data_IF_414215207801
#
_entry.id   IF_414215207801
#
_cell.length_a   1.000
_cell.length_b   1.000
_cell.length_c   1.000
_cell.angle_alpha   90.00
_cell.angle_beta   90.00
_cell.angle_gamma   90.00
#
_symmetry.space_group_name_H-M   'P 1'
#
loop_
_entity.id
_entity.type
_entity.pdbx_description
1 polymer ?
#
# COMPACT_ATOMS: atom_id res chain seq x y z
N UNK A 1 9.72 -14.52 11.02
CA UNK A 1 9.22 -14.68 12.33
C UNK A 1 10.33 -15.78 12.61
N UNK A 2 10.78 -15.25 13.66
CA UNK A 2 12.00 -15.95 14.07
C UNK A 2 12.14 -15.39 15.97
N UNK A 3 11.92 -16.41 16.48
CA UNK A 3 12.59 -16.84 17.94
C UNK A 3 13.32 -17.25 17.77
N UNK A 4 14.59 -16.74 19.08
CA UNK A 4 15.59 -16.92 19.32
C UNK A 4 15.93 -16.57 21.00
N UNK A 5 16.12 -17.66 21.19
CA UNK A 5 16.03 -18.15 22.66
C UNK A 5 17.76 -18.10 23.29
N UNK A 6 18.21 -17.48 24.37
CA UNK A 6 19.20 -18.19 25.73
C UNK A 6 19.70 -19.22 25.19
N UNK A 7 21.17 -19.14 25.69
CA UNK A 7 22.73 -18.43 26.45
C UNK A 7 23.55 -19.27 25.97
N UNK A 8 24.64 -17.96 26.55
CA UNK A 8 26.13 -18.09 25.90
C UNK A 8 26.50 -19.47 26.87
N UNK A 9 28.00 -19.60 26.17
CA UNK A 9 28.96 -20.24 26.64
C UNK A 9 30.41 -19.68 25.82
N UNK A 10 31.09 -18.93 26.24
CA UNK A 10 32.58 -18.36 26.22
C UNK A 10 32.92 -18.10 25.17
N UNK A 11 33.71 -16.81 25.15
CA UNK A 11 35.74 -16.44 25.35
C UNK A 11 35.73 -16.68 23.34
N UNK A 12 35.48 -16.39 22.83
CA UNK A 12 35.96 -16.10 21.47
C UNK A 12 36.24 -15.32 20.12
N UNK A 13 37.33 -14.79 20.08
CA UNK A 13 37.59 -13.31 19.18
C UNK A 13 37.15 -13.17 17.75
N UNK A 14 35.57 -12.39 18.43
CA UNK A 14 35.06 -11.84 16.76
C UNK A 14 36.18 -11.28 15.65
N UNK A 15 37.08 -11.78 14.66
CA UNK A 15 37.39 -11.25 13.65
C UNK A 15 35.48 -11.27 12.66
N UNK A 16 35.76 -9.94 12.69
CA UNK A 16 34.35 -9.61 11.47
C UNK A 16 34.92 -10.05 10.14
N UNK A 17 34.26 -11.41 9.64
CA UNK A 17 34.46 -11.32 8.46
C UNK A 17 34.26 -10.72 7.40
N UNK A 18 34.54 -10.12 6.64
CA UNK A 18 34.29 -9.49 5.41
C UNK A 18 33.71 -10.48 3.83
N UNK A 19 32.31 -10.42 4.07
CA UNK A 19 31.67 -11.34 2.90
C UNK A 19 31.94 -10.92 1.75
N UNK A 20 33.00 -11.05 0.75
CA UNK A 20 32.85 -11.03 -0.69
C UNK A 20 31.97 -11.76 -1.39
N UNK A 21 30.50 -10.64 -2.05
CA UNK A 21 29.77 -11.38 -2.74
C UNK A 21 29.85 -10.22 -4.24
N UNK A 22 30.03 -10.70 -5.00
CA UNK A 22 30.30 -10.02 -6.40
C UNK A 22 28.60 -9.20 -6.81
N UNK A 23 28.77 -8.56 -7.40
CA UNK A 23 27.41 -8.08 -8.63
C UNK A 23 26.67 -7.01 -8.04
N UNK A 24 26.72 -5.68 -8.38
CA UNK A 24 26.02 -4.81 -8.70
C UNK A 24 26.31 -3.44 -8.64
N UNK A 25 26.86 -2.14 -8.80
CA UNK A 25 27.17 -0.92 -8.87
C UNK A 25 25.75 -0.51 -8.95
N UNK A 26 25.74 -0.15 -7.37
CA UNK A 26 24.18 0.63 -6.85
C UNK A 26 24.53 1.77 -6.64
N UNK A 27 23.52 3.42 -7.48
CA UNK A 27 24.05 4.53 -7.01
C UNK A 27 24.63 4.94 -5.11
N UNK A 28 25.24 6.12 -5.24
CA UNK A 28 25.98 6.09 -3.95
C UNK A 28 25.05 7.07 -3.05
N UNK A 29 23.52 7.44 -3.32
CA UNK A 29 22.83 8.06 -2.04
C UNK A 29 22.09 6.65 -1.26
N UNK A 30 22.07 5.67 -1.98
CA UNK A 30 21.10 4.68 -0.83
C UNK A 30 22.53 4.35 0.47
N UNK A 31 23.65 4.58 -0.35
CA UNK A 31 24.63 3.52 0.55
C UNK A 31 24.74 4.44 1.98
N UNK A 32 24.79 6.05 1.76
CA UNK A 32 24.59 6.66 2.62
C UNK A 32 23.50 6.36 3.82
N UNK A 33 22.64 6.30 3.30
CA UNK A 33 21.18 6.01 4.83
C UNK A 33 21.44 5.25 5.37
N UNK A 34 22.18 3.76 4.61
CA UNK A 34 22.19 2.46 5.65
C UNK A 34 23.29 2.74 5.69
N UNK A 35 24.62 3.31 5.19
CA UNK A 35 25.46 2.92 6.13
C UNK A 35 25.61 4.47 7.50
N UNK A 36 24.45 5.66 7.64
CA UNK A 36 24.33 6.22 8.52
C UNK A 36 23.89 5.44 9.87
N UNK A 37 22.68 4.52 9.48
CA UNK A 37 21.82 3.76 10.51
C UNK A 37 22.72 2.53 10.75
N UNK A 38 23.59 1.97 10.17
CA UNK A 38 25.06 1.09 10.59
C UNK A 38 25.95 1.68 11.30
N UNK A 39 26.29 2.57 11.18
CA UNK A 39 27.39 3.49 11.77
C UNK A 39 26.95 4.08 13.38
N UNK A 40 25.39 4.46 13.68
CA UNK A 40 25.36 5.12 14.47
C UNK A 40 24.94 3.50 15.89
N UNK A 41 24.38 2.26 15.33
CA UNK A 41 24.15 1.30 15.84
C UNK A 41 25.16 0.24 15.94
N UNK A 42 26.46 0.81 15.39
CA UNK A 42 27.77 0.09 16.19
C UNK A 42 28.37 0.26 16.75
N UNK A 43 28.54 2.14 16.73
CA UNK A 43 29.22 3.28 17.98
C UNK A 43 28.29 3.15 19.02
N UNK A 44 26.91 2.64 19.37
CA UNK A 44 26.39 2.54 20.43
C UNK A 44 26.80 1.33 21.38
N UNK A 45 27.05 0.53 20.76
CA UNK A 45 27.14 -1.28 21.02
C UNK A 45 28.56 -0.66 21.40
N UNK A 46 29.64 -0.27 20.73
CA UNK A 46 30.72 0.00 20.92
C UNK A 46 31.14 0.47 22.11
N UNK A 47 30.69 2.02 22.37
CA UNK A 47 30.50 2.69 23.92
C UNK A 47 29.99 1.96 24.99
N UNK A 48 28.61 1.12 24.38
CA UNK A 48 28.93 0.32 25.99
C UNK A 48 28.94 -0.96 25.93
N UNK A 49 29.75 -1.13 25.17
CA UNK A 49 31.15 -2.44 25.18
C UNK A 49 32.30 -2.14 26.15
N UNK A 50 32.68 -1.08 25.79
CA UNK A 50 34.02 -0.51 26.41
C UNK A 50 33.28 -0.07 28.05
N UNK A 51 32.33 1.05 27.94
CA UNK A 51 31.90 1.43 29.81
C UNK A 51 31.54 0.05 30.27
N UNK A 52 30.47 -1.14 29.71
CA UNK A 52 30.66 -2.51 30.17
C UNK A 52 32.06 -2.81 30.68
N UNK A 53 32.87 -2.77 30.34
CA UNK A 53 33.76 -3.37 30.81
C UNK A 53 34.92 -2.47 31.82
N UNK A 54 34.64 -1.40 31.02
CA UNK A 54 36.01 0.24 32.57
C UNK A 54 34.66 -0.74 33.78
N UNK A 55 33.53 -0.72 33.79
CA UNK A 55 32.49 -0.48 35.14
C UNK A 55 32.94 -1.78 35.70
N UNK A 56 32.89 -3.29 35.15
CA UNK A 56 33.66 -4.53 35.68
C UNK A 56 34.41 -4.64 36.28
N UNK A 57 35.98 -3.50 35.90
CA UNK A 57 37.47 -3.08 35.89
C UNK A 57 37.24 -2.94 37.20
N UNK A 58 36.34 -1.83 37.39
CA UNK A 58 36.97 -0.58 38.89
C UNK A 58 36.23 -0.74 39.28
N UNK A 59 34.79 -1.90 39.27
CA UNK A 59 33.37 -2.14 40.18
C UNK A 59 33.01 -0.74 40.57
N UNK A 60 32.31 0.07 39.40
CA UNK A 60 31.98 1.42 39.63
C UNK A 60 30.73 0.81 38.39
N UNK A 61 29.06 1.76 38.75
CA UNK A 61 28.13 1.26 37.96
C UNK A 61 27.90 2.65 36.45
N UNK A 62 27.81 2.02 35.69
CA UNK A 62 28.27 2.80 34.47
C UNK A 62 26.75 4.05 34.48
N UNK A 63 25.90 4.01 35.03
CA UNK A 63 24.67 4.80 35.32
C UNK A 63 25.07 6.04 36.31
N UNK A 64 26.20 5.53 36.84
CA UNK A 64 27.08 6.90 37.78
C UNK A 64 27.89 7.46 37.28
N UNK A 65 28.21 7.50 35.81
CA UNK A 65 29.23 7.76 35.20
C UNK A 65 28.80 9.68 34.54
N UNK A 66 29.52 10.77 34.48
CA UNK A 66 29.32 11.88 33.92
C UNK A 66 29.70 11.78 32.19
N UNK A 67 28.74 12.75 31.35
CA UNK A 67 28.98 12.59 29.93
C UNK A 67 30.84 12.87 29.84
N UNK A 68 31.56 13.79 30.52
CA UNK A 68 32.96 14.09 30.39
C UNK A 68 33.46 12.84 30.91
N UNK A 69 33.19 11.97 31.75
CA UNK A 69 34.02 11.03 32.20
C UNK A 69 34.04 9.62 31.10
N UNK A 70 32.71 9.59 30.61
CA UNK A 70 32.48 8.62 29.76
C UNK A 70 32.82 8.85 28.33
N UNK A 71 33.56 9.95 27.95
CA UNK A 71 33.77 10.51 26.68
C UNK A 71 36.02 10.35 27.03
N UNK A 72 36.08 10.41 28.39
CA UNK A 72 37.62 10.23 28.96
C UNK A 72 37.98 8.71 28.87
N UNK A 73 36.64 7.84 29.33
CA UNK A 73 37.27 6.38 29.17
C UNK A 73 37.27 5.99 27.74
N UNK A 74 36.59 6.52 26.77
CA UNK A 74 36.34 6.15 25.17
C UNK A 74 37.64 6.62 24.18
N UNK A 75 38.46 7.92 24.91
CA UNK A 75 39.27 8.42 24.53
C UNK A 75 41.01 7.53 25.28
N UNK A 76 40.96 6.62 26.45
CA UNK A 76 41.63 6.51 27.15
C UNK A 76 42.55 6.76 28.09
N UNK A 77 42.00 7.85 28.40
CA UNK A 77 42.23 8.79 29.71
C UNK A 77 42.45 7.96 31.21
N UNK A 78 43.36 8.38 32.08
CA UNK A 78 43.32 8.04 33.26
C UNK A 78 42.47 8.75 34.11
N UNK A 79 41.35 8.00 34.81
CA UNK A 79 40.62 8.61 35.36
C UNK A 79 40.61 7.97 36.46
N UNK A 80 40.51 8.74 37.83
CA UNK A 80 40.37 8.11 39.28
C UNK A 80 38.99 7.84 39.92
N UNK A 81 38.69 5.97 40.12
CA UNK A 81 37.51 5.99 40.13
C UNK A 81 36.54 6.59 41.04
N UNK A 82 35.06 6.95 40.29
CA UNK A 82 34.46 8.13 41.78
C UNK A 82 34.56 7.29 43.06
N UNK A 83 34.58 7.75 44.37
CA UNK A 83 34.79 7.95 45.54
C UNK A 83 33.34 6.97 45.73
N UNK A 84 33.13 6.07 46.55
CA UNK A 84 31.76 5.79 47.08
C UNK A 84 30.81 6.94 47.94
N UNK A 85 31.78 7.33 48.27
CA UNK A 85 30.98 8.84 48.74
C UNK A 85 30.23 9.73 48.19
N UNK A 86 30.53 9.86 46.85
CA UNK A 86 29.89 10.28 45.39
C UNK A 86 28.56 9.79 45.52
N UNK A 87 28.70 8.12 44.94
CA UNK A 87 27.71 7.43 44.99
C UNK A 87 26.56 7.38 45.90
N UNK A 88 26.85 7.27 47.31
CA UNK A 88 26.08 7.77 48.64
C UNK A 88 25.74 8.63 48.38
N UNK A 89 26.43 10.00 48.20
CA UNK A 89 25.32 11.45 47.55
C UNK A 89 24.26 11.37 46.52
N UNK A 90 24.57 10.82 45.19
CA UNK A 90 23.60 10.65 44.22
C UNK A 90 22.36 9.83 44.37
N UNK A 91 22.51 8.70 45.53
CA UNK A 91 21.60 7.75 45.70
C UNK A 91 20.96 8.08 46.71
N UNK A 92 20.75 9.13 47.37
CA UNK A 92 20.69 9.93 48.89
C UNK A 92 19.30 11.32 47.77
N UNK A 93 20.27 11.73 47.10
CA UNK A 93 19.61 13.14 46.05
C UNK A 93 18.17 12.48 45.22
N UNK A 94 18.90 11.58 44.84
CA UNK A 94 17.58 10.43 44.08
C UNK A 94 16.55 10.36 44.67
N UNK A 95 16.47 9.49 46.37
CA UNK A 95 15.68 9.20 46.90
C UNK A 95 14.77 10.50 47.76
N UNK A 96 15.68 11.82 48.07
CA UNK A 96 15.21 12.89 47.58
C UNK A 96 14.01 13.30 46.58
N UNK A 97 14.30 13.27 45.79
CA UNK A 97 13.73 13.73 44.39
C UNK A 97 12.18 12.63 44.31
N UNK A 98 12.81 11.55 44.63
CA UNK A 98 11.47 10.08 44.36
C UNK A 98 10.35 10.78 45.66
N UNK A 99 10.74 11.52 46.67
CA UNK A 99 9.76 11.92 47.84
C UNK A 99 9.50 12.80 47.57
N UNK A 100 9.54 13.66 46.83
CA UNK A 100 8.91 15.16 46.63
C UNK A 100 8.15 15.39 45.12
N UNK A 101 7.91 14.10 44.42
CA UNK A 101 6.83 13.81 43.09
C UNK A 101 5.76 13.75 43.27
N UNK A 102 5.23 13.85 44.59
CA UNK A 102 3.56 13.49 44.51
C UNK A 102 2.74 14.89 44.22
N UNK A 103 3.13 16.13 43.74
CA UNK A 103 2.46 17.29 43.66
C UNK A 103 1.86 17.16 42.38
N UNK A 104 0.38 16.49 41.40
CA UNK A 104 0.52 16.78 40.35
C UNK A 104 0.54 18.10 39.68
N UNK A 105 1.25 18.37 38.63
CA UNK A 105 1.34 19.72 37.82
C UNK A 105 -0.28 19.56 36.90
N UNK A 106 -0.58 21.01 37.65
CA UNK A 106 -1.64 21.62 36.87
C UNK A 106 -1.45 22.78 35.59
N UNK A 107 -1.43 22.56 34.06
CA UNK A 107 -0.38 23.53 33.23
C UNK A 107 -2.28 23.95 32.66
N UNK A 108 -2.35 25.13 33.20
CA UNK A 108 -3.57 26.12 31.92
C UNK A 108 -2.98 26.47 31.12
N UNK A 109 -3.61 26.03 29.79
CA UNK A 109 -3.31 26.23 28.60
C UNK A 109 -4.62 26.90 27.92
N UNK A 110 -4.26 27.69 26.94
CA UNK A 110 -5.98 28.48 26.16
C UNK A 110 -5.66 27.94 24.66
N UNK A 111 -6.75 27.39 24.52
CA UNK A 111 -7.21 26.88 22.79
C UNK A 111 -7.55 27.80 22.25
N UNK A 112 -6.66 27.50 20.40
CA UNK A 112 -7.13 28.44 19.59
C UNK A 112 -8.48 29.17 19.24
N UNK A 113 -9.37 28.89 19.86
CA UNK A 113 -10.58 29.60 20.55
C UNK A 113 -10.87 30.20 21.60
N UNK A 114 -9.63 30.90 22.63
CA UNK A 114 -9.75 31.27 23.89
C UNK A 114 -10.60 30.51 25.18
N UNK A 115 -10.69 29.50 24.96
CA UNK A 115 -11.38 28.49 25.88
C UNK A 115 -10.17 28.21 26.69
N UNK A 116 -10.03 27.92 28.39
CA UNK A 116 -9.30 27.53 29.19
C UNK A 116 -9.12 26.01 29.31
N UNK A 117 -8.19 25.09 28.86
CA UNK A 117 -7.82 23.87 29.71
C UNK A 117 -6.80 23.68 30.37
N UNK A 118 -7.80 23.41 31.73
CA UNK A 118 -6.86 22.82 33.00
C UNK A 118 -6.24 21.44 32.86
N UNK A 119 -5.63 21.15 32.72
CA UNK A 119 -4.34 19.49 32.57
C UNK A 119 -4.00 19.18 33.84
N UNK A 120 -4.58 18.11 34.42
CA UNK A 120 -3.63 17.83 35.68
C UNK A 120 -2.42 16.52 35.21
N UNK A 121 -1.40 16.80 35.33
CA UNK A 121 -0.69 15.49 34.95
C UNK A 121 -0.24 14.70 36.07
N UNK A 122 -0.37 14.04 36.30
CA UNK A 122 0.13 12.59 37.53
C UNK A 122 1.25 12.10 37.33
N UNK A 123 1.75 11.93 36.17
CA UNK A 123 3.19 11.08 35.79
C UNK A 123 3.65 11.61 35.08
N UNK A 124 5.46 11.98 35.21
CA UNK A 124 6.85 12.02 34.56
C UNK A 124 6.43 11.80 33.13
N UNK A 125 6.17 10.64 33.09
CA UNK A 125 6.28 9.47 31.73
C UNK A 125 5.21 9.94 30.98
N UNK A 126 4.41 10.78 31.24
CA UNK A 126 3.39 11.58 30.37
C UNK A 126 3.95 12.79 29.80
N UNK A 127 5.21 13.53 29.94
CA UNK A 127 5.41 14.61 29.36
C UNK A 127 6.20 14.25 28.21
N UNK A 128 7.05 13.48 28.21
CA UNK A 128 7.98 12.83 26.97
C UNK A 128 7.36 12.29 26.00
N UNK A 129 5.66 12.05 26.23
CA UNK A 129 5.25 11.18 24.96
C UNK A 129 4.00 12.18 24.32
N UNK A 130 4.14 13.18 24.75
CA UNK A 130 3.35 14.37 23.86
C UNK A 130 3.98 14.11 22.14
N UNK A 131 3.28 13.06 21.84
CA UNK A 131 3.26 13.57 20.16
C UNK A 131 1.79 13.05 20.06
N UNK A 132 1.05 14.10 19.22
CA UNK A 132 -0.34 14.17 18.62
C UNK A 132 -0.45 12.98 17.68
N UNK A 133 -0.21 11.54 18.70
CA UNK A 133 -0.54 10.76 17.41
C UNK A 133 -2.49 10.38 17.34
N UNK A 134 -2.92 11.76 16.29
CA UNK A 134 -3.64 11.34 15.55
C UNK A 134 -3.49 10.48 14.92
N UNK A 135 -3.27 9.33 14.93
CA UNK A 135 -3.27 8.14 13.78
C UNK A 135 -3.59 7.69 12.72
N UNK A 136 -4.00 8.57 11.38
CA UNK A 136 -4.76 8.81 10.47
C UNK A 136 -4.68 7.38 10.43
N UNK A 137 -3.95 6.29 10.65
CA UNK A 137 -3.64 5.15 10.00
C UNK A 137 -4.89 4.16 10.69
N UNK A 138 -5.15 4.15 11.78
CA UNK A 138 -6.05 3.69 12.94
C UNK A 138 -7.29 4.21 12.74
N UNK A 139 -7.76 5.59 12.13
CA UNK A 139 -8.78 6.22 11.67
C UNK A 139 -8.75 5.70 10.08
N UNK A 140 -8.25 5.65 9.17
CA UNK A 140 -8.44 5.38 7.97
C UNK A 140 -9.33 3.76 7.53
N UNK A 141 -8.53 2.87 9.05
CA UNK A 141 -8.96 1.69 9.01
C UNK A 141 -9.99 1.12 9.53
N UNK A 142 -11.16 2.44 10.59
CA UNK A 142 -11.75 2.49 10.86
C UNK A 142 -12.80 2.68 10.39
N UNK A 143 -12.86 3.97 9.38
CA UNK A 143 -13.06 4.40 8.28
C UNK A 143 -13.82 3.39 7.16
N UNK A 144 -13.02 2.18 6.76
CA UNK A 144 -13.38 1.23 5.91
C UNK A 144 -15.28 0.65 6.62
N UNK A 145 -15.06 0.47 7.88
CA UNK A 145 -16.73 0.01 8.83
C UNK A 145 -17.44 0.90 9.12
N UNK A 146 -16.96 2.34 8.35
CA UNK A 146 -18.10 3.07 8.71
C UNK A 146 -19.49 2.96 7.95
N UNK A 147 -19.91 1.84 6.64
CA UNK A 147 -20.92 1.66 6.22
C UNK A 147 -21.86 0.89 6.71
N UNK A 148 -21.30 -0.02 7.94
CA UNK A 148 -22.34 -0.88 8.77
C UNK A 148 -22.88 -0.19 9.82
N UNK A 149 -22.62 1.32 10.64
CA UNK A 149 -23.08 2.19 10.98
C UNK A 149 -24.26 2.63 10.27
N UNK A 150 -24.38 2.61 9.02
CA UNK A 150 -25.57 3.44 8.26
C UNK A 150 -26.76 2.64 8.39
N UNK A 151 -27.61 1.29 8.91
CA UNK A 151 -28.34 1.12 9.52
C UNK A 151 -28.79 1.44 10.76
N UNK A 152 -27.74 2.03 11.15
CA UNK A 152 -28.49 1.96 13.02
C UNK A 152 -28.17 3.84 12.87
N UNK A 153 -28.74 4.37 12.46
CA UNK A 153 -28.76 5.86 12.50
C UNK A 153 -29.41 6.93 13.95
N UNK A 154 -28.82 7.08 14.54
CA UNK A 154 -29.80 8.10 16.16
C UNK A 154 -29.47 9.50 15.53
N UNK A 155 -30.70 10.51 15.83
CA UNK A 155 -30.69 11.72 15.68
C UNK A 155 -31.01 12.17 17.17
N UNK A 156 -29.87 12.85 17.75
CA UNK A 156 -30.38 13.41 19.14
C UNK A 156 -31.10 14.31 19.11
N UNK A 157 -32.33 14.36 19.98
CA UNK A 157 -33.95 15.48 20.29
C UNK A 157 -33.42 16.44 21.00
N UNK A 158 -32.72 16.34 21.82
CA UNK A 158 -32.16 17.15 23.26
C UNK A 158 -32.19 18.80 22.88
N UNK A 159 -33.18 19.62 23.58
CA UNK A 159 -33.19 20.90 23.91
C UNK A 159 -33.32 21.67 22.35
N UNK A 160 -35.18 21.72 21.67
CA UNK A 160 -35.18 21.90 20.63
C UNK A 160 -35.90 23.55 21.37
N UNK A 161 -35.22 24.58 21.14
CA UNK A 161 -35.68 26.01 20.94
C UNK A 161 -36.55 25.91 20.20
N UNK A 162 -37.92 26.37 20.27
CA UNK A 162 -39.44 26.90 19.60
C UNK A 162 -39.15 28.27 18.50
N UNK A 163 -38.00 29.09 18.65
CA UNK A 163 -37.59 29.76 17.76
C UNK A 163 -36.42 29.29 16.57
N UNK A 164 -35.92 27.89 16.81
CA UNK A 164 -34.87 27.92 16.00
C UNK A 164 -35.71 27.29 14.87
N UNK A 165 -35.03 27.35 13.58
CA UNK A 165 -34.47 26.68 12.60
C UNK A 165 -34.63 25.22 12.49
N UNK A 166 -35.47 24.28 11.96
CA UNK A 166 -35.36 22.37 11.71
C UNK A 166 -34.90 22.19 10.53
N UNK A 167 -33.47 21.95 10.71
CA UNK A 167 -33.23 21.04 9.15
C UNK A 167 -33.77 20.06 9.28
N UNK A 168 -33.75 19.45 7.81
CA UNK A 168 -33.81 17.76 7.44
C UNK A 168 -32.74 17.87 6.74
N UNK A 169 -32.40 16.82 6.51
CA UNK A 169 -31.18 16.36 6.50
C UNK A 169 -31.53 14.88 5.20
N UNK A 170 -31.53 14.69 3.97
CA UNK A 170 -32.05 13.17 2.78
C UNK A 170 -31.11 12.48 3.51
N UNK A 171 -31.76 10.99 3.63
CA UNK A 171 -31.16 10.14 4.35
C UNK A 171 -29.92 9.24 3.14
N UNK A 172 -30.21 9.65 1.97
CA UNK A 172 -29.35 8.76 0.57
C UNK A 172 -28.00 9.66 0.99
N UNK A 173 -28.22 10.83 1.13
CA UNK A 173 -26.83 11.63 1.08
C UNK A 173 -26.01 11.81 2.28
N UNK A 174 -26.79 11.52 3.50
CA UNK A 174 -25.92 10.56 5.15
C UNK A 174 -25.08 9.26 4.35
N UNK A 175 -25.76 8.84 3.59
CA UNK A 175 -25.30 7.33 3.76
C UNK A 175 -24.22 7.30 2.54
N UNK A 176 -24.22 8.22 1.22
CA UNK A 176 -23.37 8.23 0.28
C UNK A 176 -22.26 8.54 1.42
N UNK A 177 -21.95 9.71 2.00
CA UNK A 177 -21.13 10.58 2.87
C UNK A 177 -20.34 9.54 4.01
N UNK A 178 -21.16 7.95 4.04
CA UNK A 178 -20.29 7.41 5.13
C UNK A 178 -19.65 5.92 4.60
N UNK A 179 -20.40 5.45 3.11
CA UNK A 179 -20.00 4.36 2.61
C UNK A 179 -18.54 4.38 2.28
N UNK A 180 -17.69 3.07 2.50
CA UNK A 180 -16.82 2.91 0.99
C UNK A 180 -17.07 1.49 0.61
N UNK A 181 -16.46 1.55 -0.75
CA UNK A 181 -16.39 0.53 -1.86
C UNK A 181 -14.95 -0.21 -1.41
N UNK A 182 -15.21 -1.53 -1.58
CA UNK A 182 -13.98 -2.20 -1.06
C UNK A 182 -14.02 -3.63 -2.23
N UNK A 183 -12.89 -3.17 -3.21
CA UNK A 183 -12.79 -4.43 -4.31
C UNK A 183 -12.17 -5.69 -3.79
N UNK A 184 -13.14 -6.29 -4.01
CA UNK A 184 -12.92 -7.97 -3.56
C UNK A 184 -12.18 -9.04 -4.63
N UNK A 185 -12.87 -8.53 -5.58
CA UNK A 185 -12.56 -9.95 -7.10
C UNK A 185 -12.43 -8.62 -8.00
N UNK A 186 -11.02 -9.17 -8.74
CA UNK A 186 -10.90 -8.92 -10.18
C UNK A 186 -11.61 -10.24 -11.28
N UNK A 187 -11.74 -9.59 -12.27
CA UNK A 187 -12.33 -10.51 -13.25
C UNK A 187 -11.93 -10.31 -14.99
N UNK A 188 -10.76 -11.47 -14.93
CA UNK A 188 -10.43 -11.47 -16.04
C UNK A 188 -10.97 -11.83 -17.22
N UNK A 189 -11.25 -11.16 -18.22
CA UNK A 189 -11.99 -11.52 -19.25
C UNK A 189 -10.96 -11.66 -20.61
N UNK A 190 -12.08 -12.54 -22.02
CA UNK A 190 -11.25 -12.70 -22.78
C UNK A 190 -10.95 -11.38 -23.55
N UNK A 191 -9.60 -10.58 -23.65
CA UNK A 191 -9.53 -9.84 -24.08
C UNK A 191 -8.25 -9.58 -25.32
N UNK A 192 -8.24 -8.40 -25.93
CA UNK A 192 -7.02 -8.17 -26.60
C UNK A 192 -6.98 -6.43 -26.84
N UNK A 193 -5.77 -5.54 -26.74
CA UNK A 193 -5.23 -4.50 -26.24
C UNK A 193 -4.35 -4.08 -27.17
N UNK A 194 -4.37 -2.66 -27.32
CA UNK A 194 -3.62 -1.50 -28.09
C UNK A 194 -2.37 -1.06 -27.24
N UNK A 195 -1.72 -0.30 -28.09
CA UNK A 195 -0.97 0.91 -26.87
C UNK A 195 -2.34 1.70 -26.15
N UNK A 196 -3.10 2.43 -26.84
CA UNK A 196 -4.25 3.26 -27.11
C UNK A 196 -5.22 2.77 -26.11
N UNK A 197 -6.15 1.92 -26.52
CA UNK A 197 -7.49 0.69 -26.16
C UNK A 197 -7.70 -0.25 -25.93
N UNK A 198 -8.17 -0.92 -24.46
CA UNK A 198 -8.31 -2.45 -24.57
C UNK A 198 -9.77 -2.82 -25.42
N UNK A 199 -9.91 -3.82 -26.00
CA UNK A 199 -11.12 -4.36 -26.84
C UNK A 199 -11.68 -5.52 -25.64
N UNK A 200 -12.78 -5.85 -25.07
CA UNK A 200 -13.38 -6.77 -24.48
C UNK A 200 -14.92 -6.88 -25.07
N UNK A 201 -15.21 -8.19 -24.41
CA UNK A 201 -16.66 -8.73 -24.76
C UNK A 201 -17.27 -7.58 -23.91
N UNK A 202 -18.97 -8.17 -25.09
CA UNK A 202 -20.21 -6.89 -24.32
C UNK A 202 -20.97 -8.29 -23.17
N UNK A 203 -20.35 -9.49 -23.15
CA UNK A 203 -20.83 -10.23 -21.93
C UNK A 203 -19.87 -9.45 -20.86
N UNK A 204 -20.86 -9.74 -19.90
CA UNK A 204 -20.71 -10.26 -18.36
C UNK A 204 -20.34 -11.10 -17.82
N UNK A 205 -19.18 -11.21 -16.82
CA UNK A 205 -18.99 -12.43 -16.44
C UNK A 205 -19.78 -12.95 -15.44
N UNK A 206 -20.70 -14.25 -15.54
CA UNK A 206 -21.58 -14.82 -14.43
C UNK A 206 -21.00 -16.16 -13.78
N UNK A 207 -21.13 -15.91 -12.51
CA UNK A 207 -20.53 -16.84 -11.59
C UNK A 207 -21.38 -16.84 -10.48
N UNK A 208 -20.91 -18.21 -9.53
CA UNK A 208 -21.83 -17.94 -8.28
C UNK A 208 -21.37 -16.83 -7.22
N UNK A 209 -19.94 -17.11 -6.81
CA UNK A 209 -19.17 -16.19 -6.38
C UNK A 209 -19.41 -14.63 -6.46
N UNK A 210 -20.21 -14.24 -7.48
CA UNK A 210 -20.02 -12.69 -7.73
C UNK A 210 -21.81 -12.51 -7.30
N UNK A 211 -22.95 -13.31 -7.73
CA UNK A 211 -23.89 -13.17 -6.71
C UNK A 211 -24.44 -12.26 -5.91
N UNK A 212 -23.34 -12.00 -5.20
CA UNK A 212 -23.28 -10.98 -3.87
C UNK A 212 -22.30 -10.00 -3.75
N UNK A 213 -22.06 -9.81 -5.10
CA UNK A 213 -20.80 -8.61 -5.38
C UNK A 213 -21.41 -7.62 -6.53
N UNK A 214 -21.30 -6.80 -6.20
CA UNK A 214 -21.33 -5.31 -7.05
C UNK A 214 -20.56 -5.01 -8.18
N UNK A 215 -20.39 -5.02 -9.37
CA UNK A 215 -19.63 -4.01 -9.87
C UNK A 215 -19.18 -2.68 -9.79
N UNK A 216 -18.16 -2.82 -9.45
CA UNK A 216 -17.37 -1.34 -9.08
C UNK A 216 -16.81 -0.99 -10.10
N UNK A 217 -17.02 -1.51 -11.34
CA UNK A 217 -16.32 -0.73 -12.50
C UNK A 217 -14.90 -1.72 -13.42
N UNK A 218 -14.05 -1.40 -13.68
CA UNK A 218 -13.04 -1.52 -14.86
C UNK A 218 -11.49 -1.14 -14.52
N UNK A 219 -10.62 -1.78 -14.66
CA UNK A 219 -9.29 -1.32 -14.74
C UNK A 219 -8.38 -1.95 -15.66
N UNK A 220 -7.70 -0.66 -15.82
CA UNK A 220 -6.81 -1.34 -17.50
C UNK A 220 -5.40 -1.05 -17.06
N UNK A 221 -4.41 -0.76 -17.88
CA UNK A 221 -3.08 -0.65 -18.11
C UNK A 221 -3.01 0.46 -19.05
N UNK A 222 -2.26 1.14 -18.72
CA UNK A 222 -1.87 2.07 -19.79
C UNK A 222 -0.33 2.94 -19.94
N UNK A 223 0.53 2.47 -21.04
CA UNK A 223 2.00 2.57 -21.21
C UNK A 223 2.48 3.68 -20.70
N UNK A 224 2.29 5.15 -20.75
CA UNK A 224 2.09 6.64 -20.00
C UNK A 224 1.00 6.65 -19.33
N UNK A 225 1.52 8.15 -18.26
CA UNK A 225 0.63 8.59 -17.16
C UNK A 225 0.12 9.87 -18.73
N UNK A 226 -0.79 9.67 -18.49
CA UNK A 226 -1.74 10.70 -18.76
C UNK A 226 -2.23 11.67 -18.20
N UNK A 227 -2.67 13.20 -18.39
CA UNK A 227 -2.67 14.12 -16.97
C UNK A 227 -4.27 14.07 -17.00
N UNK A 228 -4.75 13.60 -18.20
CA UNK A 228 -6.27 13.66 -18.00
C UNK A 228 -6.74 12.01 -18.73
N UNK A 229 -7.83 11.75 -18.45
CA UNK A 229 -8.79 10.20 -18.93
C UNK A 229 -8.50 10.38 -20.42
N UNK A 230 -8.70 8.85 -20.98
CA UNK A 230 -8.80 9.32 -22.39
C UNK A 230 -9.46 9.02 -22.95
N UNK A 231 -10.13 9.70 -24.24
CA UNK A 231 -11.33 10.15 -24.69
C UNK A 231 -12.08 8.94 -24.95
N UNK A 232 -11.03 8.11 -25.56
CA UNK A 232 -11.62 6.33 -25.40
C UNK A 232 -12.00 5.62 -24.45
N UNK A 233 -11.61 6.35 -22.75
CA UNK A 233 -12.22 5.11 -21.67
C UNK A 233 -13.44 5.94 -21.47
N UNK A 234 -13.68 6.79 -21.63
CA UNK A 234 -14.85 7.73 -21.69
C UNK A 234 -15.99 7.05 -22.46
N UNK A 235 -15.68 7.13 -23.78
CA UNK A 235 -16.43 6.06 -24.60
C UNK A 235 -16.93 4.37 -24.85
N UNK A 236 -15.72 3.98 -23.91
CA UNK A 236 -15.61 2.64 -23.69
C UNK A 236 -16.65 2.54 -22.40
N UNK A 237 -16.30 2.85 -21.03
CA UNK A 237 -17.03 3.21 -20.13
C UNK A 237 -18.75 3.63 -20.46
N UNK A 238 -19.08 4.61 -21.32
CA UNK A 238 -20.27 4.76 -21.43
C UNK A 238 -21.04 3.35 -22.26
N UNK A 239 -20.25 3.22 -22.90
CA UNK A 239 -20.78 2.04 -23.89
C UNK A 239 -20.73 0.73 -23.02
N UNK A 240 -20.00 0.72 -21.96
CA UNK A 240 -20.12 -0.64 -20.74
C UNK A 240 -21.30 -0.31 -20.11
N UNK A 241 -21.84 0.84 -19.67
CA UNK A 241 -22.89 1.39 -19.07
C UNK A 241 -24.19 1.19 -19.91
N UNK A 242 -24.01 1.54 -20.94
CA UNK A 242 -25.59 1.77 -21.99
C UNK A 242 -25.95 0.08 -21.79
N UNK A 243 -24.98 -0.80 -22.50
CA UNK A 243 -25.01 -2.36 -22.78
C UNK A 243 -25.34 -2.71 -21.22
N UNK A 244 -25.13 -2.55 -19.84
CA UNK A 244 -25.16 -3.28 -18.85
C UNK A 244 -26.09 -2.56 -17.70
N UNK A 245 -27.43 -2.57 -18.08
CA UNK A 245 -27.99 -2.01 -16.23
C UNK A 245 -28.20 -2.06 -15.16
N UNK A 246 -27.33 -3.55 -15.09
CA UNK A 246 -26.62 -3.60 -13.73
C UNK A 246 -25.54 -3.07 -13.03
N UNK A 247 -24.97 -1.79 -14.24
CA UNK A 247 -24.02 -0.92 -13.85
C UNK A 247 -24.56 0.53 -13.36
N UNK A 248 -24.24 0.44 -12.19
CA UNK A 248 -24.27 1.95 -11.36
C UNK A 248 -23.33 2.42 -11.93
N UNK A 249 -23.94 4.17 -13.15
CA UNK A 249 -22.96 5.11 -13.50
C UNK A 249 -22.70 6.14 -12.37
N UNK A 250 -23.04 6.10 -10.95
CA UNK A 250 -22.91 6.83 -9.64
C UNK A 250 -21.81 6.01 -9.23
N UNK A 251 -21.63 4.98 -9.34
CA UNK A 251 -20.75 4.08 -8.37
C UNK A 251 -19.69 3.44 -9.15
N UNK A 252 -19.65 3.32 -10.36
CA UNK A 252 -18.82 2.69 -11.28
C UNK A 252 -18.01 3.61 -11.54
N UNK A 253 -16.23 3.12 -11.24
CA UNK A 253 -15.05 3.96 -12.21
C UNK A 253 -14.32 3.13 -13.08
N UNK A 254 -13.19 3.96 -13.45
CA UNK A 254 -12.11 3.92 -14.30
C UNK A 254 -11.20 3.69 -13.43
N UNK A 255 -10.67 3.15 -13.62
CA UNK A 255 -8.88 2.89 -12.87
C UNK A 255 -7.86 2.67 -14.25
N UNK A 256 -7.21 3.86 -14.06
CA UNK A 256 -5.90 3.20 -15.09
C UNK A 256 -4.54 3.27 -14.09
N UNK A 257 -4.32 2.34 -14.73
CA UNK A 257 -2.33 2.34 -14.08
C UNK A 257 -1.39 2.32 -15.26
N UNK A 258 -0.42 3.44 -14.58
CA UNK A 258 -0.06 4.13 -15.80
C UNK A 258 1.84 3.67 -15.17
N UNK A 259 2.46 2.84 -16.42
CA UNK A 259 3.58 2.28 -15.87
C UNK A 259 4.80 3.58 -15.92
N UNK A 260 5.58 3.70 -15.14
CA UNK A 260 6.88 5.00 -15.36
C UNK A 260 7.96 3.61 -14.62
N UNK A 261 8.78 4.30 -15.36
CA UNK A 261 10.01 3.26 -15.43
C UNK A 261 10.43 3.41 -13.66
N UNK A 262 10.69 1.98 -13.67
CA UNK A 262 10.76 1.53 -11.55
C UNK A 262 9.21 2.07 -10.65
N UNK A 263 8.40 2.52 -11.19
CA UNK A 263 7.15 2.63 -10.54
C UNK A 263 5.83 2.48 -11.23
N UNK A 264 4.62 2.36 -10.43
CA UNK A 264 3.43 2.18 -11.34
C UNK A 264 2.54 3.70 -10.61
N UNK A 265 1.53 4.22 -11.42
CA UNK A 265 0.70 5.49 -10.68
C UNK A 265 -0.71 4.91 -11.12
N UNK A 266 -1.47 5.01 -10.42
CA UNK A 266 -2.91 4.83 -10.19
C UNK A 266 -3.57 5.78 -10.00
N UNK A 267 -4.97 6.16 -10.93
CA UNK A 267 -5.91 7.02 -10.57
C UNK A 267 -7.12 6.42 -10.82
N UNK A 268 -8.38 6.83 -10.15
CA UNK A 268 -9.37 6.53 -10.13
C UNK A 268 -10.21 7.78 -10.91
N UNK A 269 -11.01 7.64 -11.77
CA UNK A 269 -11.97 8.27 -12.76
C UNK A 269 -13.52 7.80 -12.70
N UNK A 270 -14.57 8.69 -11.89
CA UNK A 270 -15.88 8.10 -12.35
C UNK A 270 -16.32 9.40 -13.22
N UNK A 271 -17.41 8.62 -14.30
CA UNK A 271 -17.66 9.86 -15.35
C UNK A 271 -19.39 10.52 -14.64
N UNK A 272 -19.28 11.53 -14.78
CA UNK A 272 -19.99 12.93 -14.59
C UNK A 272 -21.16 12.58 -15.98
N UNK A 273 -22.47 13.27 -15.31
CA UNK A 273 -23.57 12.86 -16.55
C UNK A 273 -23.03 13.47 -17.77
N UNK A 274 -22.63 14.57 -18.03
CA UNK A 274 -21.96 14.93 -19.56
C UNK A 274 -21.26 14.35 -20.03
N UNK A 275 -20.30 13.39 -19.42
CA UNK A 275 -19.45 12.71 -19.86
C UNK A 275 -20.03 11.34 -20.79
N UNK A 276 -21.05 10.76 -19.58
CA UNK A 276 -21.59 9.59 -20.17
C UNK A 276 -22.54 10.10 -21.55
N UNK A 277 -23.18 10.89 -21.33
CA UNK A 277 -24.11 11.77 -22.48
C UNK A 277 -23.03 11.71 -23.69
N UNK A 278 -21.64 12.24 -23.42
CA UNK A 278 -21.02 12.43 -24.77
C UNK A 278 -20.35 11.44 -25.60
N UNK A 279 -19.84 10.45 -24.27
CA UNK A 279 -19.24 8.99 -24.77
C UNK A 279 -20.24 8.49 -25.52
N UNK A 280 -21.50 8.25 -25.32
CA UNK A 280 -22.29 6.90 -26.22
C UNK A 280 -22.70 8.01 -27.43
N UNK A 281 -22.58 9.09 -27.65
CA UNK A 281 -22.90 9.21 -28.52
C UNK A 281 -21.66 9.71 -29.86
N UNK A 282 -20.15 9.43 -29.15
CA UNK A 282 -18.93 9.37 -29.58
C UNK A 282 -19.07 8.58 -30.44
N UNK A 283 -18.54 8.36 -31.82
CA UNK A 283 -18.11 7.80 -32.92
C UNK A 283 -16.60 7.92 -33.30
N UNK A 284 -15.94 9.06 -32.64
CA UNK A 284 -14.77 9.29 -33.34
C UNK A 284 -13.64 8.48 -32.30
N UNK A 285 -12.44 7.56 -32.73
CA UNK A 285 -11.57 6.94 -32.40
C UNK A 285 -10.50 7.97 -32.25
N UNK A 286 -10.50 9.12 -33.05
CA UNK A 286 -9.26 9.63 -32.81
C UNK A 286 -8.61 10.26 -31.62
N UNK A 287 -7.64 10.41 -31.28
CA UNK A 287 -7.14 10.73 -30.29
C UNK A 287 -7.51 12.24 -29.82
N UNK A 288 -8.12 12.99 -30.27
CA UNK A 288 -8.83 14.29 -30.04
C UNK A 288 -10.08 14.50 -30.67
N UNK A 289 -11.36 13.47 -30.45
CA UNK A 289 -12.39 13.78 -30.88
C UNK A 289 -12.68 15.08 -30.35
N UNK A 290 -13.73 15.30 -31.55
CA UNK A 290 -14.88 16.57 -31.34
C UNK A 290 -15.39 16.87 -30.06
N UNK A 291 -15.36 18.17 -29.28
CA UNK A 291 -15.90 17.66 -27.60
C UNK A 291 -16.03 17.36 -26.64
N UNK A 292 -14.68 16.60 -26.90
CA UNK A 292 -14.31 16.17 -25.57
C UNK A 292 -13.81 17.20 -24.68
N UNK A 293 -14.17 16.70 -23.40
CA UNK A 293 -13.88 17.80 -22.39
C UNK A 293 -13.40 17.41 -20.99
N UNK A 294 -12.51 17.94 -20.27
CA UNK A 294 -11.94 17.42 -19.13
C UNK A 294 -13.11 17.60 -17.57
N UNK A 295 -14.22 18.30 -18.26
CA UNK A 295 -15.46 18.02 -17.09
C UNK A 295 -16.42 16.92 -17.21
N UNK A 296 -16.16 15.92 -18.53
CA UNK A 296 -16.88 14.84 -18.51
C UNK A 296 -16.81 13.52 -17.64
N UNK A 297 -15.06 14.07 -16.42
CA UNK A 297 -14.86 12.67 -15.28
C UNK A 297 -14.31 13.62 -13.89
N UNK A 298 -14.83 12.97 -12.85
CA UNK A 298 -14.39 13.59 -12.00
C UNK A 298 -13.03 12.43 -11.05
N UNK A 299 -11.84 13.06 -10.84
CA UNK A 299 -11.14 12.19 -9.91
C UNK A 299 -11.55 11.40 -8.47
N UNK A 300 -11.59 10.31 -8.44
CA UNK A 300 -12.32 9.69 -7.29
C UNK A 300 -10.58 9.25 -6.24
N UNK A 301 -11.17 9.60 -5.00
CA UNK A 301 -10.32 9.04 -3.87
C UNK A 301 -10.42 7.55 -4.20
N UNK A 302 -8.68 6.68 -4.24
CA UNK A 302 -8.49 5.55 -3.91
C UNK A 302 -7.87 5.14 -2.81
N UNK A 303 -7.84 4.41 -2.21
CA UNK A 303 -6.92 3.40 -1.00
C UNK A 303 -6.41 2.53 -0.92
N UNK A 304 -5.03 2.33 -1.10
CA UNK A 304 -4.15 0.59 -1.17
C UNK A 304 -4.38 0.15 0.11
N UNK A 305 -4.66 -1.29 0.32
CA UNK A 305 -4.77 -1.59 1.79
C UNK A 305 -4.14 -3.19 1.60
N UNK A 306 -3.31 -3.74 2.72
CA UNK A 306 -2.95 -5.00 2.80
C UNK A 306 -3.92 -5.39 3.97
N UNK A 307 -4.52 -4.97 4.60
CA UNK A 307 -5.24 -5.67 5.83
C UNK A 307 -6.35 -6.82 5.29
N UNK A 308 -6.92 -6.77 3.78
CA UNK A 308 -7.70 -8.29 3.26
C UNK A 308 -6.90 -8.20 1.52
N UNK A 309 -7.10 -9.90 1.43
CA UNK A 309 -7.08 -10.47 0.02
C UNK A 309 -8.26 -9.98 -0.59
N UNK A 310 -8.06 -9.54 -2.23
CA UNK A 310 -8.87 -9.62 -3.35
C UNK A 310 -8.60 -11.20 -4.19
N UNK A 311 -9.07 -11.37 -4.31
CA UNK A 311 -9.28 -13.16 -5.35
C UNK A 311 -9.62 -12.53 -7.34
N UNK A 312 -8.92 -13.52 -8.06
CA UNK A 312 -8.80 -13.30 -9.49
C UNK A 312 -10.17 -14.07 -9.33
N UNK A 313 -10.45 -14.40 -11.39
CA UNK A 313 -11.33 -14.78 -11.89
C UNK A 313 -10.83 -15.04 -13.12
N UNK A 314 -10.55 -16.20 -13.64
CA UNK A 314 -10.07 -15.84 -15.11
C UNK A 314 -10.91 -17.27 -15.86
N UNK A 315 -11.09 -16.68 -17.26
CA UNK A 315 -11.91 -17.60 -18.59
C UNK A 315 -11.65 -18.96 -18.16
N UNK A 316 -13.40 -19.73 -18.17
CA UNK A 316 -12.84 -21.27 -17.94
C UNK A 316 -12.36 -21.97 -19.01
N UNK A 317 -12.87 -21.68 -20.37
CA UNK A 317 -12.55 -21.91 -22.02
C UNK A 317 -11.57 -20.87 -22.70
N UNK A 318 -10.57 -21.13 -22.06
CA UNK A 318 -9.35 -20.59 -23.13
C UNK A 318 -8.37 -19.67 -22.36
N UNK A 319 -7.61 -19.37 -22.50
CA UNK A 319 -6.92 -18.09 -22.01
C UNK A 319 -7.45 -16.48 -22.28
N UNK A 320 -7.13 -15.67 -21.24
CA UNK A 320 -7.73 -14.48 -20.75
C UNK A 320 -7.43 -13.33 -22.37
N UNK A 321 -5.74 -13.57 -22.48
CA UNK A 321 -5.33 -12.97 -23.24
C UNK A 321 -5.03 -13.31 -25.26
N UNK A 322 -5.97 -12.72 -25.87
CA UNK A 322 -5.93 -13.20 -27.41
C UNK A 322 -5.03 -12.35 -28.57
N UNK A 323 -4.12 -11.81 -27.82
CA UNK A 323 -2.94 -10.30 -28.54
C UNK A 323 -2.60 -11.24 -30.00
N UNK A 324 -1.79 -12.31 -29.26
CA UNK A 324 -1.31 -13.49 -30.13
C UNK A 324 -2.15 -14.73 -30.77
N UNK A 325 -3.21 -15.14 -30.39
CA UNK A 325 -3.98 -15.73 -30.63
C UNK A 325 -3.94 -15.91 -32.67
N UNK A 326 -3.73 -16.89 -33.46
CA UNK A 326 -3.76 -16.93 -34.68
C UNK A 326 -5.22 -16.89 -35.25
N UNK A 327 -5.16 -16.62 -36.42
CA UNK A 327 -6.46 -16.81 -37.36
C UNK A 327 -7.85 -17.17 -37.10
N UNK A 328 -7.36 -18.52 -36.87
CA UNK A 328 -8.39 -19.78 -36.06
C UNK A 328 -9.09 -19.45 -35.03
N UNK A 329 -8.45 -18.70 -34.13
CA UNK A 329 -9.53 -18.03 -32.94
C UNK A 329 -9.32 -17.14 -32.65
N UNK A 330 -10.47 -16.05 -32.84
CA UNK A 330 -10.64 -14.56 -32.95
C UNK A 330 -11.65 -14.44 -31.86
N UNK A 331 -11.15 -13.62 -30.53
CA UNK A 331 -12.17 -12.68 -29.87
C UNK A 331 -12.99 -11.77 -30.64
N UNK A 332 -14.38 -12.10 -30.21
CA UNK A 332 -15.40 -11.30 -31.01
C UNK A 332 -15.96 -10.54 -29.38
N UNK A 333 -16.44 -9.57 -30.14
CA UNK A 333 -17.40 -8.67 -29.11
C UNK A 333 -18.37 -9.24 -29.03
N UNK A 334 -19.32 -9.99 -29.20
CA UNK A 334 -20.34 -10.48 -28.86
C UNK A 334 -20.49 -12.70 -28.47
N UNK A 335 -19.01 -12.63 -28.00
CA UNK A 335 -18.77 -14.00 -27.28
C UNK A 335 -18.89 -13.63 -25.87
N UNK A 336 -19.40 -15.04 -25.87
CA UNK A 336 -20.14 -15.31 -23.92
C UNK A 336 -18.71 -16.60 -23.62
N UNK A 337 -18.55 -16.67 -22.73
CA UNK A 337 -17.50 -16.70 -21.62
C UNK A 337 -18.00 -17.39 -20.05
N UNK A 338 -17.32 -18.20 -19.68
CA UNK A 338 -17.54 -18.65 -18.03
C UNK A 338 -16.23 -18.30 -17.38
N UNK A 339 -16.11 -18.14 -16.09
CA UNK A 339 -15.07 -17.93 -15.50
C UNK A 339 -15.14 -18.81 -14.53
N UNK A 340 -13.71 -19.14 -13.95
CA UNK A 340 -13.54 -19.82 -12.49
C UNK A 340 -12.78 -18.86 -11.86
N UNK A 341 -12.52 -19.52 -10.60
CA UNK A 341 -11.88 -19.22 -9.36
C UNK A 341 -9.96 -19.42 -10.21
N UNK A 342 -9.30 -18.84 -9.83
CA UNK A 342 -8.24 -18.38 -10.70
C UNK A 342 -6.81 -17.43 -11.03
N UNK A 343 -6.01 -17.36 -10.46
CA UNK A 343 -4.68 -16.79 -10.92
C UNK A 343 -4.39 -16.48 -12.62
N UNK A 344 -4.33 -15.10 -12.98
CA UNK A 344 -4.46 -15.07 -14.00
C UNK A 344 -2.67 -15.20 -14.51
N UNK A 345 -2.86 -16.02 -15.47
CA UNK A 345 -1.60 -16.24 -16.44
C UNK A 345 -0.69 -14.60 -16.92
N UNK A 346 0.54 -14.87 -16.95
CA UNK A 346 1.35 -13.81 -17.57
C UNK A 346 1.09 -13.32 -18.84
N UNK A 347 1.14 -12.17 -18.81
CA UNK A 347 0.73 -11.76 -20.66
C UNK A 347 1.20 -12.30 -21.47
N UNK A 348 2.61 -13.07 -22.05
CA UNK A 348 3.52 -14.02 -22.43
C UNK A 348 3.50 -15.70 -22.37
N UNK A 349 2.72 -15.96 -21.21
CA UNK A 349 2.43 -17.48 -21.16
C UNK A 349 2.72 -17.98 -22.17
N UNK A 350 2.70 -19.44 -22.32
CA UNK A 350 2.89 -20.26 -23.60
C UNK A 350 1.39 -20.49 -24.49
N UNK A 351 0.46 -20.70 -23.31
CA UNK A 351 -1.13 -20.36 -23.74
C UNK A 351 -2.06 -19.76 -24.65
N UNK A 352 -1.35 -18.31 -24.33
CA UNK A 352 -1.62 -17.11 -25.06
C UNK A 352 -0.82 -16.78 -26.55
N UNK A 353 0.38 -17.74 -26.70
CA UNK A 353 0.95 -17.74 -28.18
C UNK A 353 1.18 -19.25 -28.52
N UNK A 354 0.33 -19.93 -28.63
CA UNK A 354 -0.04 -21.13 -28.88
C UNK A 354 0.45 -21.37 -30.63
N UNK A 355 0.28 -20.43 -31.31
CA UNK A 355 1.08 -20.62 -32.66
C UNK A 355 2.56 -20.71 -33.01
N UNK A 356 3.17 -19.76 -31.83
CA UNK A 356 4.45 -19.29 -32.14
C UNK A 356 5.13 -21.17 -31.71
N UNK A 357 4.89 -21.79 -30.75
CA UNK A 357 5.16 -23.22 -30.44
C UNK A 357 5.26 -24.11 -32.17
N UNK A 358 3.74 -24.15 -31.97
CA UNK A 358 3.40 -24.52 -33.24
C UNK A 358 4.49 -24.60 -34.73
N UNK A 359 4.87 -23.48 -35.46
CA UNK A 359 5.73 -23.02 -35.81
C UNK A 359 7.32 -23.66 -35.54
N UNK A 360 7.46 -23.81 -34.62
CA UNK A 360 8.65 -24.52 -34.04
C UNK A 360 8.99 -26.16 -34.19
N UNK A 361 7.76 -26.39 -34.13
CA UNK A 361 7.23 -28.13 -33.93
C UNK A 361 7.44 -28.31 -35.38
N UNK A 362 6.73 -28.20 -36.32
CA UNK A 362 6.86 -28.16 -38.13
C UNK A 362 8.40 -27.89 -38.60
N UNK A 363 9.20 -26.77 -37.88
CA UNK A 363 10.24 -26.88 -38.06
C UNK A 363 11.43 -27.82 -37.66
N UNK A 364 11.33 -28.13 -36.55
CA UNK A 364 12.17 -29.55 -36.61
C UNK A 364 11.70 -31.36 -37.32
N UNK A 365 10.53 -30.95 -37.29
CA UNK A 365 10.02 -32.12 -38.41
C UNK A 365 10.84 -31.63 -39.50
N UNK A 366 11.13 -30.73 -40.30
CA UNK A 366 11.90 -31.14 -41.62
C UNK A 366 13.78 -30.94 -41.11
N UNK A 367 13.76 -31.13 -40.00
CA UNK A 367 15.42 -31.19 -39.77
C UNK A 367 15.73 -32.97 -39.22
N UNK A 368 14.28 -33.49 -38.97
CA UNK A 368 14.56 -34.67 -38.45
C UNK A 368 14.76 -35.94 -39.77
N UNK A 369 14.14 -34.97 -40.91
CA UNK A 369 14.26 -35.45 -42.88
C UNK A 369 15.36 -35.81 -42.79
N UNK A 370 16.66 -35.10 -42.04
CA UNK A 370 18.71 -35.08 -42.30
C UNK A 370 18.93 -35.14 -41.17
N UNK A 371 18.52 -36.82 -41.26
CA UNK A 371 20.13 -37.32 -40.24
C UNK A 371 19.92 -38.05 -39.06
N UNK A 372 19.79 -39.08 -39.55
CA UNK A 372 20.26 -40.39 -38.00
C UNK A 372 21.17 -39.63 -37.79
N UNK A 373 21.11 -39.35 -36.33
CA UNK A 373 22.06 -39.24 -35.38
C UNK A 373 21.66 -40.24 -34.22
N UNK A 374 22.70 -41.01 -34.27
CA UNK A 374 22.83 -42.52 -33.59
C UNK A 374 23.30 -41.35 -31.72
N UNK A 375 21.96 -42.04 -31.15
CA UNK A 375 22.34 -41.01 -29.55
C UNK A 375 22.90 -42.22 -29.16
N UNK A 376 24.25 -42.28 -29.10
CA UNK A 376 25.33 -42.97 -28.14
C UNK A 376 25.59 -42.44 -26.85
N UNK A 377 24.45 -41.81 -25.64
CA UNK A 377 24.73 -41.27 -24.35
C UNK A 377 23.37 -42.04 -23.68
N UNK A 378 22.94 -42.99 -23.72
CA UNK A 378 21.78 -43.17 -22.66
C UNK A 378 22.63 -44.16 -21.57
#
# INVERSE_FOLDING_TARGET
>A
MIKCGETCSNGETLRVGRRRGRGRIRDDVSLFAEIMTWQFQVEVALRDLILSDYAKKNNVNTSALTQSEIRDIILGAEITPPSQQRQQIAEIEKQAKEASQLNAVTTRTVNVHGEELIVTTTSPYEQTAFGSKTDWRVRAISATNLYLRVNHIYVNSDDIKETGYTYIMPKNILKKFICVKEIRCVVMVPQWGSHQHVNLPSALPEHDFLNDLEPLGWLHTQPNELPQLAPQDVTAHSRILENNKQWDGEKCIILTCSFTPGSCSLTSYKLTQAGYEWGRLNKDTGSNPHGYLPTHYEKVQMLLSDRFLGFYMVPENGPWNYNFMGTSVKHTVGMIYSVKLGSPKEYYHEEHRPTHFLEFSNMEETDIAEGDREDTFA
#
